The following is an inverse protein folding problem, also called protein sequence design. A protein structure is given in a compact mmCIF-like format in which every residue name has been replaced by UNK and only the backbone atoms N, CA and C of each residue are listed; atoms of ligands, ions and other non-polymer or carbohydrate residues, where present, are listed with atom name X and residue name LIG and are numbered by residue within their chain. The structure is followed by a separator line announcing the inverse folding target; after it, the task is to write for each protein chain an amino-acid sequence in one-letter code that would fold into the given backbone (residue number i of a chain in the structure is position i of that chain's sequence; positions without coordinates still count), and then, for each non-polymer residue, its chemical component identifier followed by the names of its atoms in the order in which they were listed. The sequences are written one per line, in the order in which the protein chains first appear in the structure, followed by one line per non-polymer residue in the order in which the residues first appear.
data_IF_421803348310
#
_entry.id   IF_421803348310
#
_cell.length_a   1.000
_cell.length_b   1.000
_cell.length_c   1.000
_cell.angle_alpha   90.00
_cell.angle_beta   90.00
_cell.angle_gamma   90.00
#
_symmetry.space_group_name_H-M   'P 1'
#
loop_
_entity.id
_entity.type
_entity.pdbx_description
1 polymer ?
#
# COMPACT_ATOMS: atom_id res chain seq x y z
N UNK A 1 -15.34 7.79 -2.45
CA UNK A 1 -13.87 7.08 -1.43
C UNK A 1 -14.66 6.35 -0.44
N UNK A 2 -14.36 5.03 -0.82
CA UNK A 2 -15.51 3.45 -0.21
C UNK A 2 -14.90 3.27 1.65
N UNK A 3 -13.89 3.66 1.01
CA UNK A 3 -12.42 2.93 2.03
C UNK A 3 -11.39 3.68 2.81
N UNK A 4 -11.66 3.90 4.35
CA UNK A 4 -10.46 4.55 4.84
C UNK A 4 -9.12 3.96 4.92
N UNK A 5 -7.69 4.54 5.29
CA UNK A 5 -6.52 4.01 4.93
C UNK A 5 -6.39 4.09 6.42
N UNK A 6 -5.70 3.03 7.00
CA UNK A 6 -5.28 2.77 8.46
C UNK A 6 -3.78 2.41 8.42
N UNK A 7 -2.86 2.93 8.90
CA UNK A 7 -1.70 2.71 8.97
C UNK A 7 -1.50 1.43 10.29
N UNK A 8 -1.14 0.35 10.34
CA UNK A 8 -0.68 -0.24 11.61
C UNK A 8 0.77 0.55 12.21
N UNK A 9 0.96 0.61 13.76
CA UNK A 9 1.78 1.65 14.24
C UNK A 9 3.49 1.10 14.25
N UNK A 10 3.43 -0.14 13.69
CA UNK A 10 4.61 -0.85 12.82
C UNK A 10 4.92 -0.23 11.98
N UNK A 11 3.96 -0.04 10.75
CA UNK A 11 3.78 0.06 9.70
C UNK A 11 4.17 1.99 9.52
N UNK A 12 3.72 2.65 10.14
CA UNK A 12 4.03 3.96 10.57
C UNK A 12 5.30 4.21 11.07
N UNK A 13 6.23 3.72 11.72
CA UNK A 13 7.40 3.46 12.44
C UNK A 13 8.21 3.09 10.52
N UNK A 14 8.11 2.51 10.17
CA UNK A 14 8.61 1.82 8.73
C UNK A 14 8.58 3.48 7.78
N UNK A 15 7.26 4.29 7.60
CA UNK A 15 6.94 5.05 6.83
C UNK A 15 7.93 5.87 7.39
N UNK A 16 8.49 6.77 8.38
CA UNK A 16 9.00 7.36 8.72
C UNK A 16 10.84 7.13 8.44
N UNK A 17 11.07 5.86 8.15
CA UNK A 17 12.31 5.64 7.75
C UNK A 17 12.34 5.85 6.25
N UNK A 18 11.34 5.94 5.72
CA UNK A 18 11.65 5.28 3.74
C UNK A 18 12.22 7.10 3.51
N UNK A 19 12.81 7.40 2.72
CA UNK A 19 13.38 7.93 1.59
C UNK A 19 11.31 8.61 1.05
N UNK A 20 12.07 10.31 0.80
CA UNK A 20 11.19 11.29 0.14
C UNK A 20 10.39 10.84 -0.67
N UNK A 21 11.51 10.26 -2.18
CA UNK A 21 11.03 9.31 -2.88
C UNK A 21 10.19 8.58 -3.00
N UNK A 22 10.76 7.57 -2.27
CA UNK A 22 9.59 6.35 -1.63
C UNK A 22 8.63 6.72 -1.05
N UNK A 23 8.54 7.47 -0.36
CA UNK A 23 7.43 8.05 0.17
C UNK A 23 6.38 8.46 -0.32
N UNK A 24 6.35 9.68 -1.52
CA UNK A 24 5.81 9.81 -2.82
C UNK A 24 5.17 8.60 -3.56
N UNK A 25 6.32 8.44 -4.09
CA UNK A 25 5.78 6.49 -4.65
C UNK A 25 4.52 5.70 -4.21
N UNK A 26 5.15 5.38 -2.87
CA UNK A 26 4.06 4.83 -1.99
C UNK A 26 2.75 5.51 -2.09
N UNK A 27 2.26 6.70 -1.46
CA UNK A 27 1.66 7.74 -1.16
C UNK A 27 0.46 7.55 -2.85
N UNK A 28 1.41 7.77 -3.71
CA UNK A 28 0.57 7.46 -5.43
C UNK A 28 -0.36 6.30 -5.17
N UNK A 29 0.37 4.96 -5.08
CA UNK A 29 0.14 3.87 -5.07
C UNK A 29 -1.08 3.77 -3.83
N UNK A 30 -1.07 3.99 -2.88
CA UNK A 30 -1.98 4.05 -1.98
C UNK A 30 -3.42 4.91 -2.90
N UNK A 31 -3.53 6.11 -3.11
CA UNK A 31 -4.51 6.51 -3.30
C UNK A 31 -5.10 5.90 -5.08
N UNK A 32 -4.66 5.19 -5.47
CA UNK A 32 -5.08 4.18 -6.55
C UNK A 32 -5.61 3.31 -5.76
N UNK A 33 -4.82 2.44 -4.66
CA UNK A 33 -5.09 1.15 -4.08
C UNK A 33 -6.87 1.89 -3.09
N UNK A 34 -6.87 2.86 -2.89
CA UNK A 34 -8.25 3.53 -2.24
C UNK A 34 -9.60 3.46 -2.64
N UNK A 35 -9.33 3.65 -4.09
CA UNK A 35 -10.20 3.95 -5.08
C UNK A 35 -10.49 2.27 -5.82
N UNK A 36 -9.64 1.41 -6.01
CA UNK A 36 -9.85 -0.11 -6.29
C UNK A 36 -8.45 -0.67 -5.38
N UNK A 37 -9.13 -1.53 -4.30
CA UNK A 37 -8.59 -2.02 -3.15
C UNK A 37 -8.20 -3.93 -3.38
N UNK A 38 -9.20 -3.85 -4.40
CA UNK A 38 -8.91 -5.71 -5.07
C UNK A 38 -8.12 -5.96 -5.94
N UNK A 39 -6.96 -6.08 -5.88
CA UNK A 39 -6.17 -6.40 -7.26
C UNK A 39 -5.47 -7.66 -7.73
N UNK A 40 -6.56 -8.66 -8.32
CA UNK A 40 -6.11 -9.74 -8.62
C UNK A 40 -4.96 -10.16 -8.48
N UNK A 41 -4.26 -9.02 -9.42
CA UNK A 41 -2.74 -9.21 -10.23
C UNK A 41 -1.99 -9.27 -8.47
N UNK A 42 -2.22 -8.50 -8.01
CA UNK A 42 -1.06 -8.60 -6.26
C UNK A 42 -1.64 -9.27 -5.25
N UNK A 43 -2.97 -10.38 -5.66
CA UNK A 43 -3.36 -11.30 -4.32
C UNK A 43 -2.17 -12.27 -4.01
N UNK A 44 -2.20 -12.14 -2.62
CA UNK A 44 -1.28 -13.31 -1.81
C UNK A 44 -2.54 -13.98 -2.12
N UNK A 45 -1.66 -15.21 -2.43
CA UNK A 45 -2.27 -16.76 -2.47
C UNK A 45 -2.82 -17.40 -1.00
N UNK A 46 -1.99 -17.27 -0.42
CA UNK A 46 -1.83 -17.56 1.14
C UNK A 46 -3.18 -17.02 2.03
N UNK A 47 -3.38 -15.54 1.89
CA UNK A 47 -4.00 -14.30 2.82
C UNK A 47 -4.73 -13.70 2.11
N UNK A 48 -6.15 -13.75 1.99
CA UNK A 48 -7.15 -13.42 1.49
C UNK A 48 -7.30 -11.98 1.60
N UNK A 49 -7.92 -11.43 1.08
CA UNK A 49 -7.56 -9.86 1.02
C UNK A 49 -6.57 -9.17 0.85
N UNK A 50 -5.07 -9.77 0.88
CA UNK A 50 -4.15 -8.83 1.25
C UNK A 50 -3.29 -8.17 -0.21
N UNK A 51 -2.80 -7.64 -0.54
CA UNK A 51 -2.42 -7.12 -1.84
C UNK A 51 -1.09 -6.49 -1.55
N UNK A 52 0.16 -6.80 -2.35
CA UNK A 52 1.00 -6.58 -2.34
C UNK A 52 1.44 -5.07 -3.51
N UNK A 53 2.29 -4.40 -2.80
CA UNK A 53 2.42 -3.10 -3.24
C UNK A 53 4.26 -3.37 -3.90
N UNK A 54 4.01 -3.35 -5.39
CA UNK A 54 5.05 -3.65 -5.87
C UNK A 54 5.97 -2.09 -6.33
N UNK A 55 6.90 -1.63 -6.28
CA UNK A 55 7.72 -0.76 -6.34
C UNK A 55 8.65 -1.61 -7.67
N UNK A 56 8.44 -1.22 -8.94
CA UNK A 56 9.20 -1.31 -9.94
C UNK A 56 10.45 -0.37 -9.71
N UNK A 57 11.82 -1.02 -9.18
CA UNK A 57 13.14 -0.27 -9.20
C UNK A 57 13.30 0.27 -11.15
#
# INVERSE_FOLDING_TARGET
MTYKLEFVPSAFKEWGKLGHTLREQIKKKLGERLQAPRVQADALRELPNHYKIKFKA
#
